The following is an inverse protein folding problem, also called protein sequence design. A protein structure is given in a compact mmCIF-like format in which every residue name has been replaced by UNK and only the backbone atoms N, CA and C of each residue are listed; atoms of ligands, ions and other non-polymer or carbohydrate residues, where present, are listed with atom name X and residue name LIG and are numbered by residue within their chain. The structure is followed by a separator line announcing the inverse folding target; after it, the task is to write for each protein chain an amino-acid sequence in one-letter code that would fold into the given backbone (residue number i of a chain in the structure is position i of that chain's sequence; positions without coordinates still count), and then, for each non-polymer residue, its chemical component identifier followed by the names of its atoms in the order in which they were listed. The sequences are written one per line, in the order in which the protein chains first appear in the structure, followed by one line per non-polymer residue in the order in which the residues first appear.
data_IF_533230304629
#
_entry.id   IF_533230304629
#
_cell.length_a   1.000
_cell.length_b   1.000
_cell.length_c   1.000
_cell.angle_alpha   90.00
_cell.angle_beta   90.00
_cell.angle_gamma   90.00
#
_symmetry.space_group_name_H-M   'P 1'
#
loop_
_entity.id
_entity.type
_entity.pdbx_description
1 polymer ?
#
# COMPACT_ATOMS: atom_id res chain seq x y z
N UNK A 1 -13.78 21.20 0.08
CA UNK A 1 -14.00 20.13 -0.15
C UNK A 1 -15.68 19.97 -0.32
N UNK A 2 -16.26 20.63 0.74
CA UNK A 2 -17.61 20.36 0.07
C UNK A 2 -18.42 20.60 -0.62
N UNK A 3 -17.84 22.04 -0.94
CA UNK A 3 -18.19 22.23 -2.90
C UNK A 3 -17.69 21.65 -4.07
N UNK A 4 -17.43 20.61 -3.64
CA UNK A 4 -17.15 19.91 -5.00
C UNK A 4 -17.84 18.42 -5.13
N UNK A 5 -18.78 18.45 -3.41
CA UNK A 5 -19.34 16.96 -3.42
C UNK A 5 -18.26 16.03 -3.05
N UNK A 6 -17.01 16.00 -2.34
CA UNK A 6 -16.15 15.01 -2.38
C UNK A 6 -16.24 14.76 -0.67
N UNK A 7 -17.07 14.84 0.04
CA UNK A 7 -17.41 14.85 1.37
C UNK A 7 -18.81 13.76 1.47
N UNK A 8 -18.63 13.27 2.21
CA UNK A 8 -19.14 11.57 2.01
C UNK A 8 -19.22 11.02 0.76
N UNK A 9 -18.06 10.74 0.04
CA UNK A 9 -17.42 9.92 -0.92
C UNK A 9 -16.34 8.82 -1.49
N UNK A 10 -16.39 7.99 -1.90
CA UNK A 10 -14.94 7.07 -2.00
C UNK A 10 -14.14 7.71 -2.22
N UNK A 11 -14.54 8.20 -3.50
CA UNK A 11 -13.64 9.03 -4.34
C UNK A 11 -13.01 10.07 -3.76
N UNK A 12 -13.83 10.97 -2.86
CA UNK A 12 -12.90 11.74 -1.82
C UNK A 12 -11.90 10.93 -0.87
N UNK A 13 -12.29 10.14 -0.52
CA UNK A 13 -11.32 9.40 0.90
C UNK A 13 -10.59 8.89 -0.23
N UNK A 14 -10.47 8.41 -1.58
CA UNK A 14 -8.94 7.94 -2.25
C UNK A 14 -8.19 9.19 -2.63
N UNK A 15 -9.12 10.34 -2.86
CA UNK A 15 -7.97 11.59 -3.24
C UNK A 15 -7.21 11.72 -2.13
N UNK A 16 -7.30 11.95 -0.81
CA UNK A 16 -7.07 12.46 0.44
C UNK A 16 -6.04 10.86 0.85
N UNK A 17 -6.11 9.34 0.57
CA UNK A 17 -5.53 9.10 0.76
C UNK A 17 -4.20 8.89 -0.15
N UNK A 18 -4.26 9.07 -1.88
CA UNK A 18 -3.29 9.07 -2.71
C UNK A 18 -2.14 10.41 -2.62
N UNK A 19 -3.07 11.53 -1.63
CA UNK A 19 -2.53 13.03 -1.41
C UNK A 19 -0.95 12.30 -0.41
N UNK A 20 -1.28 11.53 0.08
CA UNK A 20 -0.60 11.29 1.40
C UNK A 20 0.41 10.18 1.13
N UNK A 21 -0.26 9.21 0.27
CA UNK A 21 0.62 8.12 0.42
C UNK A 21 1.52 8.02 -0.94
N UNK A 22 1.47 8.90 -1.87
CA UNK A 22 2.01 9.12 -3.05
C UNK A 22 3.45 9.61 -2.65
N UNK A 23 3.40 10.52 -2.50
CA UNK A 23 4.92 11.33 -2.01
C UNK A 23 5.69 10.64 -0.94
N UNK A 24 4.89 9.54 -0.35
CA UNK A 24 5.80 9.34 0.77
C UNK A 24 6.23 7.70 -0.05
N UNK A 25 5.46 7.20 -1.43
CA UNK A 25 5.67 6.27 -1.82
C UNK A 25 7.02 6.32 -2.47
N UNK A 26 6.85 7.86 -3.44
CA UNK A 26 8.15 8.01 -4.44
C UNK A 26 9.32 8.13 -3.48
N UNK A 27 9.21 8.57 -2.17
CA UNK A 27 10.59 8.89 -1.22
C UNK A 27 10.84 8.07 -1.17
N UNK A 28 10.37 6.37 -0.75
CA UNK A 28 11.15 5.05 -0.74
C UNK A 28 11.21 4.70 -1.87
N UNK A 29 11.18 5.07 -2.97
CA UNK A 29 11.03 4.26 -4.44
C UNK A 29 12.33 4.48 -4.58
N UNK A 30 12.47 5.65 -4.76
CA UNK A 30 13.94 6.74 -4.86
C UNK A 30 14.90 5.78 -4.20
N UNK A 31 14.71 5.64 -3.27
CA UNK A 31 16.11 4.78 -2.62
C UNK A 31 16.43 3.72 -3.17
N UNK A 32 15.31 3.27 -3.52
CA UNK A 32 15.28 1.46 -3.70
C UNK A 32 16.19 2.03 -5.63
N UNK A 33 15.04 2.83 -6.45
CA UNK A 33 15.92 2.82 -7.85
C UNK A 33 17.35 3.23 -7.78
N UNK A 34 18.02 4.17 -6.34
CA UNK A 34 19.64 4.35 -6.62
C UNK A 34 20.10 3.18 -6.11
N UNK A 35 20.04 1.93 -5.82
CA UNK A 35 21.07 0.96 -5.62
C UNK A 35 21.13 -0.24 -7.14
N UNK A 36 20.55 0.77 -8.27
CA UNK A 36 20.55 -0.15 -9.54
C UNK A 36 21.72 0.73 -9.69
N UNK A 37 23.00 -0.16 -10.08
CA UNK A 37 24.15 0.39 -10.75
C UNK A 37 24.04 0.64 -12.38
N UNK A 38 24.60 1.94 -12.49
CA UNK A 38 24.18 2.33 -13.56
C UNK A 38 24.80 2.05 -15.15
N UNK A 39 26.18 1.03 -14.94
CA UNK A 39 26.67 0.41 -15.72
C UNK A 39 25.64 -0.74 -16.43
N UNK A 40 24.83 -1.38 -15.26
CA UNK A 40 23.69 -2.61 -15.99
C UNK A 40 22.77 -1.87 -17.07
N UNK A 41 22.34 -0.24 -16.86
CA UNK A 41 21.76 0.36 -17.78
C UNK A 41 22.35 0.56 -18.89
N UNK A 42 23.46 1.16 -18.46
CA UNK A 42 24.48 1.21 -19.71
C UNK A 42 24.29 -0.10 -20.97
N UNK A 43 25.25 -1.03 -20.25
CA UNK A 43 25.20 -2.15 -20.67
C UNK A 43 24.12 -2.86 -22.02
N UNK A 44 22.94 -2.31 -21.24
CA UNK A 44 21.62 -2.84 -22.17
C UNK A 44 21.23 -1.53 -23.16
N UNK A 45 21.78 -0.37 -23.24
CA UNK A 45 21.40 0.63 -24.14
C UNK A 45 22.92 0.08 -25.50
N UNK A 46 23.96 -0.67 -24.84
CA UNK A 46 24.85 -0.90 -25.50
C UNK A 46 23.95 -2.27 -26.46
N UNK A 47 23.37 -2.83 -26.26
CA UNK A 47 22.87 -4.07 -26.81
C UNK A 47 21.76 -3.42 -27.11
N UNK A 48 21.35 -2.12 -27.82
CA UNK A 48 20.47 -1.58 -28.24
C UNK A 48 19.27 -1.58 -28.26
N UNK A 49 18.83 -1.92 -26.62
CA UNK A 49 17.68 -1.41 -26.09
C UNK A 49 16.93 -0.19 -26.13
N UNK A 50 15.75 0.40 -25.83
CA UNK A 50 15.18 1.42 -26.24
C UNK A 50 15.33 1.88 -24.32
N UNK A 51 14.95 3.25 -24.12
CA UNK A 51 14.33 3.44 -22.27
C UNK A 51 13.77 2.60 -21.93
N UNK A 52 12.67 2.57 -22.81
CA UNK A 52 11.10 1.46 -21.81
C UNK A 52 11.93 -0.02 -21.91
N UNK A 53 12.57 -0.45 -22.30
CA UNK A 53 13.11 -2.28 -22.33
C UNK A 53 14.20 -1.72 -21.55
N UNK A 54 14.95 -0.83 -21.14
CA UNK A 54 15.73 -0.99 -20.49
C UNK A 54 15.16 -0.60 -18.87
N UNK A 55 14.43 0.22 -18.49
CA UNK A 55 13.39 0.53 -17.56
C UNK A 55 12.16 -1.16 -16.82
N UNK A 56 11.58 -1.45 -18.13
CA UNK A 56 10.95 -2.54 -18.32
C UNK A 56 11.24 -4.06 -17.94
N UNK A 57 12.41 -4.18 -18.34
CA UNK A 57 13.09 -5.88 -18.38
C UNK A 57 14.60 -5.65 -17.63
N UNK A 58 14.99 -4.03 -17.41
CA UNK A 58 15.96 -4.16 -16.64
C UNK A 58 16.39 -3.95 -14.76
N UNK A 59 15.71 -2.60 -15.43
CA UNK A 59 15.49 -1.96 -13.85
C UNK A 59 14.32 -2.48 -13.27
N UNK A 60 13.02 -2.57 -13.72
CA UNK A 60 12.08 -3.27 -13.09
C UNK A 60 11.95 -4.01 -12.36
N UNK A 61 12.86 -5.27 -12.82
CA UNK A 61 13.03 -6.61 -12.13
C UNK A 61 13.74 -6.83 -10.75
N UNK A 62 14.81 -5.75 -10.96
CA UNK A 62 16.02 -5.81 -9.91
C UNK A 62 15.20 -4.78 -8.58
N UNK A 63 14.15 -3.79 -9.15
CA UNK A 63 13.52 -2.77 -7.85
C UNK A 63 12.56 -3.74 -7.28
N UNK A 64 12.11 -4.63 -8.30
CA UNK A 64 10.92 -5.35 -7.84
C UNK A 64 10.48 -5.52 -6.12
N UNK A 65 11.13 -6.30 -5.59
CA UNK A 65 11.44 -6.02 -4.07
C UNK A 65 11.21 -5.02 -3.18
N UNK A 66 11.77 -3.97 -3.74
CA UNK A 66 11.33 -2.41 -2.98
C UNK A 66 10.09 -2.11 -3.12
N UNK A 67 9.91 -2.07 -4.48
CA UNK A 67 8.20 -1.89 -5.37
C UNK A 67 7.28 -2.82 -4.55
N UNK A 68 7.74 -4.22 -4.25
CA UNK A 68 6.60 -4.90 -3.31
C UNK A 68 6.74 -4.65 -1.56
N UNK A 69 7.89 -3.67 -1.15
CA UNK A 69 7.60 -3.57 -0.23
C UNK A 69 6.96 -1.98 0.00
N UNK A 70 7.36 -1.43 -0.66
CA UNK A 70 6.75 0.16 -0.67
C UNK A 70 4.76 -0.37 -0.46
N UNK A 71 4.35 -1.34 -1.61
CA UNK A 71 3.26 -1.66 -1.91
C UNK A 71 2.47 -2.27 -0.35
N UNK A 72 3.17 -3.09 0.36
CA UNK A 72 3.03 -3.70 1.57
C UNK A 72 2.97 -2.91 2.73
N UNK A 73 4.45 -1.07 2.68
CA UNK A 73 3.56 -0.32 3.61
C UNK A 73 2.42 0.54 3.65
N UNK A 74 1.97 1.02 1.97
CA UNK A 74 0.89 1.59 1.63
C UNK A 74 0.16 0.70 2.51
N UNK A 75 -0.29 0.03 1.63
CA UNK A 75 -1.56 -1.15 1.75
C UNK A 75 -1.68 -1.50 3.35
N UNK A 76 -1.14 -1.25 4.49
CA UNK A 76 -0.99 -1.49 6.01
C UNK A 76 -1.48 0.20 6.64
N UNK A 77 -0.88 1.31 6.00
CA UNK A 77 -0.77 2.74 6.21
C UNK A 77 -2.36 2.92 6.09
N UNK A 78 -3.06 2.41 4.98
CA UNK A 78 -4.26 3.26 4.62
C UNK A 78 -5.43 1.58 4.87
N UNK A 79 -5.06 1.05 5.09
CA UNK A 79 -5.72 -0.25 5.65
C UNK A 79 -5.96 -0.16 7.15
N UNK A 80 -5.44 0.50 8.07
CA UNK A 80 -5.62 1.09 9.25
C UNK A 80 -5.86 2.42 9.62
N UNK A 81 -6.11 2.97 7.98
CA UNK A 81 -6.33 4.45 8.45
C UNK A 81 -7.78 4.68 8.70
N UNK A 82 -7.39 5.52 9.69
CA UNK A 82 -9.09 5.36 10.63
C UNK A 82 -9.33 7.40 10.64
N UNK A 83 -8.66 8.31 10.71
CA UNK A 83 -9.00 9.60 10.82
C UNK A 83 -9.68 10.07 9.74
N UNK A 84 -9.11 10.10 8.67
CA UNK A 84 -9.64 10.97 7.45
C UNK A 84 -11.16 9.96 6.92
N UNK A 85 -11.08 8.76 7.30
CA UNK A 85 -12.83 8.02 7.15
C UNK A 85 -13.29 8.93 7.91
N UNK A 86 -13.12 8.42 8.86
CA UNK A 86 -13.96 8.91 10.20
C UNK A 86 -14.53 10.91 10.08
N UNK A 87 -13.69 11.42 9.59
CA UNK A 87 -13.74 12.73 9.18
C UNK A 87 -14.76 13.11 8.01
N UNK A 88 -14.26 12.27 6.92
CA UNK A 88 -14.98 12.61 5.73
C UNK A 88 -16.19 11.58 5.15
N UNK A 89 -16.42 10.54 6.11
CA UNK A 89 -17.27 9.49 5.57
C UNK A 89 -18.46 9.43 6.66
N UNK A 90 -19.34 10.08 6.35
CA UNK A 90 -21.12 9.96 7.33
C UNK A 90 -21.72 9.04 6.94
N UNK A 91 -21.94 7.65 5.97
CA UNK A 91 -22.85 6.95 5.55
C UNK A 91 -22.25 5.84 5.97
N UNK A 92 -22.90 4.91 6.63
CA UNK A 92 -22.65 3.28 6.87
C UNK A 92 -22.14 2.40 5.83
N UNK A 93 -22.79 2.31 4.66
CA UNK A 93 -22.55 1.99 3.32
C UNK A 93 -21.18 2.29 2.54
N UNK A 94 -20.50 3.28 3.61
CA UNK A 94 -19.13 3.77 2.89
C UNK A 94 -17.99 3.95 3.92
N UNK A 95 -18.07 3.71 5.08
CA UNK A 95 -17.03 3.72 6.07
C UNK A 95 -16.39 2.57 5.50
N UNK A 96 -15.16 2.62 6.02
CA UNK A 96 -13.92 2.02 6.19
C UNK A 96 -13.81 1.17 7.05
N UNK A 97 -13.44 0.01 7.16
CA UNK A 97 -13.25 -1.06 8.12
C UNK A 97 -12.64 -0.81 9.74
N UNK A 98 -12.28 -0.18 9.38
CA UNK A 98 -11.25 0.76 10.70
C UNK A 98 -12.77 1.79 11.50
N UNK A 99 -13.27 2.12 11.11
CA UNK A 99 -14.57 2.97 11.92
C UNK A 99 -15.57 2.56 11.81
N UNK A 100 -15.97 1.19 11.02
CA UNK A 100 -16.73 -0.15 11.28
C UNK A 100 -16.48 -0.77 12.61
N UNK A 101 -15.34 -0.87 12.67
CA UNK A 101 -14.99 -1.40 13.82
C UNK A 101 -15.43 -0.81 15.18
N UNK A 102 -15.13 0.57 15.28
CA UNK A 102 -15.16 1.44 15.81
C UNK A 102 -16.63 2.05 16.38
N UNK A 103 -17.40 1.96 15.45
CA UNK A 103 -19.12 1.64 15.79
C UNK A 103 -19.48 0.88 16.40
N UNK A 104 -18.96 0.12 16.54
CA UNK A 104 -19.87 -1.37 17.27
C UNK A 104 -19.08 -0.85 18.87
N UNK A 105 -18.16 -0.12 19.24
CA UNK A 105 -18.03 0.49 20.17
C UNK A 105 -18.57 1.29 21.16
N UNK A 106 -20.00 2.26 20.06
CA UNK A 106 -20.52 3.16 20.53
C UNK A 106 -22.05 2.77 20.82
N UNK A 107 -22.13 1.09 20.85
CA UNK A 107 -23.35 0.72 21.00
C UNK A 107 -23.76 0.56 22.76
N UNK A 108 -25.24 0.93 23.15
CA UNK A 108 -25.26 1.20 24.63
C UNK A 108 -25.00 -0.17 25.28
N UNK A 109 -24.86 -1.43 24.84
CA UNK A 109 -24.18 -2.87 25.41
C UNK A 109 -23.34 -3.40 24.49
N UNK A 110 -21.80 -3.03 24.70
CA UNK A 110 -20.75 -3.66 23.85
C UNK A 110 -20.88 -5.33 23.77
N UNK A 111 -21.20 -6.21 23.13
CA UNK A 111 -21.11 -7.18 22.87
C UNK A 111 -19.64 -7.75 22.09
N UNK A 112 -18.76 -7.69 23.93
CA UNK A 112 -17.57 -8.77 23.40
C UNK A 112 -17.19 -9.23 22.11
N UNK A 113 -18.04 -10.12 21.71
CA UNK A 113 -18.34 -11.64 21.15
C UNK A 113 -18.21 -10.58 19.61
N UNK A 114 -18.92 -10.22 19.36
CA UNK A 114 -19.02 -9.42 17.94
C UNK A 114 -18.12 -8.71 17.39
N UNK A 115 -17.56 -8.05 18.67
CA UNK A 115 -16.44 -7.06 18.82
C UNK A 115 -15.26 -7.99 18.10
N UNK A 116 -14.88 -9.03 18.90
CA UNK A 116 -13.55 -9.65 18.85
C UNK A 116 -13.83 -10.55 17.13
N UNK A 117 -14.78 -11.20 17.01
CA UNK A 117 -15.63 -11.51 15.75
C UNK A 117 -15.02 -10.65 14.71
N UNK A 118 -15.97 -9.19 14.60
CA UNK A 118 -15.77 -8.57 13.40
C UNK A 118 -13.88 -8.11 14.07
N UNK A 119 -13.29 -8.06 14.55
CA UNK A 119 -11.76 -8.02 14.54
C UNK A 119 -10.76 -9.21 13.72
N UNK A 120 -11.02 -9.85 14.57
CA UNK A 120 -10.75 -11.09 13.17
C UNK A 120 -10.54 -11.33 11.68
N UNK A 121 -12.03 -10.75 11.29
CA UNK A 121 -12.33 -10.60 10.19
C UNK A 121 -11.57 -9.95 9.56
N UNK A 122 -11.07 -8.60 10.44
CA UNK A 122 -10.52 -7.42 9.77
C UNK A 122 -8.94 -8.09 9.31
N UNK A 123 -8.55 -8.88 10.43
CA UNK A 123 -7.34 -8.95 9.83
C UNK A 123 -7.13 -10.16 8.87
N UNK A 124 -8.28 -10.72 8.08
CA UNK A 124 -8.12 -11.72 7.46
C UNK A 124 -7.25 -11.36 5.87
N UNK A 125 -7.83 -9.77 5.30
CA UNK A 125 -7.43 -9.48 4.13
C UNK A 125 -6.06 -8.81 4.19
N UNK A 126 -5.18 -8.68 5.59
CA UNK A 126 -3.89 -8.01 5.39
C UNK A 126 -3.31 -9.49 5.59
N UNK A 127 -3.82 -10.69 6.32
CA UNK A 127 -2.90 -11.37 6.37
C UNK A 127 -2.80 -12.28 4.82
N UNK A 128 -3.89 -12.22 4.36
CA UNK A 128 -3.84 -13.04 3.33
C UNK A 128 -2.82 -11.80 1.72
N UNK A 129 -2.87 -11.12 1.98
CA UNK A 129 -2.00 -9.85 1.14
C UNK A 129 -0.80 -10.03 1.58
N UNK A 130 -0.74 -10.51 2.43
CA UNK A 130 0.69 -10.71 2.93
C UNK A 130 1.64 -11.70 2.84
N UNK A 131 0.64 -13.01 2.82
CA UNK A 131 1.00 -14.19 2.12
C UNK A 131 1.29 -14.02 0.57
N UNK A 132 0.40 -13.55 0.18
CA UNK A 132 0.70 -13.65 -1.23
C UNK A 132 1.87 -12.80 -1.65
N UNK A 133 2.42 -11.68 -0.88
CA UNK A 133 3.68 -11.11 -1.48
C UNK A 133 5.14 -11.01 -1.06
N UNK A 134 4.82 -12.01 0.46
CA UNK A 134 6.13 -12.48 1.15
C UNK A 134 6.84 -13.52 0.46
N UNK A 135 6.35 -14.06 -0.41
CA UNK A 135 7.66 -14.98 -1.75
C UNK A 135 8.18 -14.01 -2.90
N UNK A 136 7.87 -13.08 -2.95
CA UNK A 136 8.41 -12.23 -3.88
C UNK A 136 9.92 -11.16 -3.11
N UNK A 137 9.76 -10.88 -1.84
CA UNK A 137 10.01 -10.19 -0.75
C UNK A 137 11.39 -11.30 -0.33
N UNK A 138 11.85 -12.45 -0.16
CA UNK A 138 11.82 -13.77 0.02
C UNK A 138 13.29 -13.90 -0.92
N UNK A 139 12.89 -13.84 -2.22
CA UNK A 139 13.36 -14.29 -3.29
C UNK A 139 14.84 -12.74 -3.83
N UNK A 140 14.20 -11.42 -3.76
CA UNK A 140 15.09 -10.49 -3.42
C UNK A 140 16.18 -10.32 -2.56
N UNK A 141 15.20 -10.93 -0.68
CA UNK A 141 16.75 -10.65 0.09
C UNK A 141 17.85 -11.90 -0.30
N UNK A 142 17.74 -13.29 -0.34
CA UNK A 142 18.19 -13.96 -1.34
C UNK A 142 19.96 -13.76 -2.28
N UNK A 143 19.56 -13.13 -2.84
CA UNK A 143 20.53 -12.69 -4.04
C UNK A 143 21.34 -11.36 -3.50
N UNK A 144 20.75 -10.89 -2.62
CA UNK A 144 21.63 -9.53 -2.27
C UNK A 144 22.41 -10.10 -0.59
N UNK A 145 22.92 -11.57 -0.65
CA UNK A 145 23.34 -11.80 0.97
C UNK A 145 25.00 -12.40 0.56
N UNK A 146 24.91 -12.76 -0.73
CA UNK A 146 26.08 -13.39 -0.89
C UNK A 146 27.41 -12.55 -1.69
N UNK A 147 27.70 -12.22 -0.62
CA UNK A 147 29.41 -11.25 -0.46
C UNK A 147 30.30 -11.75 0.12
#
# INVERSE_FOLDING_TARGET
MGKAGLVNSRVGLIIVYLSISVPYAIWLLVGFFQTVPLEIEEAAYMDGANKLQVFSRVVLPIVAPGVVAVAIYTFINVWNEFLFSLILINSRDKMTVAVGLKSLMGQEVLDWGVMMAASALVVIPSVIFFMLIQKRIAGGLAQGSIK
#
